data_IF_560992146237
#
_entry.id   IF_560992146237
#
_cell.length_a   1.000
_cell.length_b   1.000
_cell.length_c   1.000
_cell.angle_alpha   90.00
_cell.angle_beta   90.00
_cell.angle_gamma   90.00
#
_symmetry.space_group_name_H-M   'P 1'
#
loop_
_entity.id
_entity.type
_entity.pdbx_description
1 polymer ?
#
# COMPACT_ATOMS: atom_id res chain seq x y z
N UNK A 1 29.02 -3.77 -31.10
CA UNK A 1 27.95 -3.48 -30.74
C UNK A 1 27.13 -4.39 -30.24
N UNK A 2 27.78 -5.19 -29.54
CA UNK A 2 27.41 -6.96 -29.08
C UNK A 2 28.44 -7.14 -27.78
N UNK A 3 27.32 -7.01 -26.76
CA UNK A 3 27.80 -7.17 -25.41
C UNK A 3 27.42 -6.72 -24.28
N UNK A 4 26.12 -6.06 -24.61
CA UNK A 4 24.61 -6.12 -23.83
C UNK A 4 23.44 -6.43 -23.26
N UNK A 5 23.59 -7.89 -24.15
CA UNK A 5 22.15 -8.57 -24.37
C UNK A 5 22.08 -9.95 -23.21
N UNK A 6 23.64 -10.07 -22.52
CA UNK A 6 23.29 -11.39 -21.92
C UNK A 6 23.24 -11.15 -20.67
N UNK A 7 23.18 -9.91 -19.68
CA UNK A 7 23.01 -9.89 -18.59
C UNK A 7 21.56 -9.61 -17.90
N UNK A 8 20.76 -9.10 -18.71
CA UNK A 8 19.22 -9.16 -18.38
C UNK A 8 18.45 -10.67 -18.40
N UNK A 9 18.77 -11.11 -19.47
CA UNK A 9 17.95 -12.58 -19.97
C UNK A 9 18.32 -13.57 -18.55
N UNK A 10 19.34 -13.45 -17.87
CA UNK A 10 19.37 -14.26 -16.63
C UNK A 10 18.35 -14.05 -15.65
N UNK A 11 18.05 -12.86 -15.45
CA UNK A 11 17.37 -11.94 -14.54
C UNK A 11 15.46 -12.41 -14.77
N UNK A 12 15.36 -12.74 -15.71
CA UNK A 12 13.91 -13.19 -16.38
C UNK A 12 13.40 -14.78 -15.25
N UNK A 13 14.46 -15.08 -14.83
CA UNK A 13 14.44 -16.46 -13.81
C UNK A 13 13.76 -16.35 -12.62
N UNK A 14 13.15 -14.63 -12.03
CA UNK A 14 12.88 -14.65 -10.36
C UNK A 14 11.30 -15.86 -10.79
N UNK A 15 11.12 -15.67 -11.40
CA UNK A 15 9.85 -16.76 -11.51
C UNK A 15 10.03 -17.94 -11.88
N UNK A 16 10.97 -18.46 -12.53
CA UNK A 16 11.85 -19.73 -12.47
C UNK A 16 12.03 -20.28 -11.38
N UNK A 17 12.89 -19.02 -10.61
CA UNK A 17 13.37 -19.56 -8.67
C UNK A 17 12.17 -19.64 -8.27
N UNK A 18 10.89 -19.02 -8.13
CA UNK A 18 9.81 -19.37 -7.51
C UNK A 18 9.04 -20.57 -7.62
N UNK A 19 9.10 -20.74 -8.93
CA UNK A 19 8.40 -21.92 -9.64
C UNK A 19 9.10 -22.93 -8.93
N UNK A 20 10.76 -23.27 -8.99
CA UNK A 20 11.47 -24.51 -8.25
C UNK A 20 11.18 -24.91 -6.50
N UNK A 21 10.95 -23.51 -5.86
CA UNK A 21 10.15 -23.17 -4.43
C UNK A 21 9.24 -24.26 -4.66
N UNK A 22 7.69 -24.04 -5.76
CA UNK A 22 6.85 -25.26 -6.02
C UNK A 22 5.47 -24.48 -5.19
N UNK A 23 4.30 -25.07 -5.32
CA UNK A 23 3.34 -24.91 -5.16
C UNK A 23 2.79 -24.97 -3.34
N UNK A 24 3.82 -25.71 -2.31
CA UNK A 24 3.36 -25.47 -1.11
C UNK A 24 4.12 -25.12 -0.11
N UNK A 25 4.82 -24.15 -0.46
CA UNK A 25 6.32 -23.28 -0.24
C UNK A 25 5.16 -22.29 1.43
N UNK A 26 4.89 -22.93 2.54
CA UNK A 26 4.47 -22.50 3.59
C UNK A 26 4.33 -21.29 4.01
N UNK A 27 5.86 -20.60 3.94
CA UNK A 27 6.47 -19.30 4.11
C UNK A 27 5.61 -18.36 3.40
N UNK A 28 5.80 -18.55 2.05
CA UNK A 28 5.28 -17.61 0.99
C UNK A 28 3.19 -17.36 1.22
N UNK A 29 2.87 -18.42 1.33
CA UNK A 29 1.67 -18.76 1.57
C UNK A 29 1.18 -18.04 2.63
N UNK A 30 2.15 -17.91 3.95
CA UNK A 30 1.73 -17.55 5.21
C UNK A 30 2.02 -15.88 5.18
N UNK A 31 3.02 -15.36 4.29
CA UNK A 31 3.43 -13.94 3.93
C UNK A 31 2.20 -13.36 2.97
N UNK A 32 1.53 -14.11 2.10
CA UNK A 32 0.82 -13.75 1.00
C UNK A 32 -1.09 -13.52 2.07
N UNK A 33 -1.00 -14.46 3.20
CA UNK A 33 -2.52 -14.16 3.96
C UNK A 33 -1.74 -13.61 4.99
N UNK A 34 -1.14 -13.17 5.19
CA UNK A 34 -0.78 -11.89 6.20
C UNK A 34 -1.05 -10.35 5.10
N UNK A 35 -0.49 -10.78 4.16
CA UNK A 35 -0.73 -9.16 3.51
C UNK A 35 -2.42 -9.21 2.69
N UNK A 36 -3.15 -10.51 2.78
CA UNK A 36 -4.67 -10.36 2.37
C UNK A 36 -5.54 -9.97 3.58
N UNK A 37 -4.81 -9.81 5.18
CA UNK A 37 -5.66 -9.09 5.82
C UNK A 37 -5.66 -7.57 6.16
N UNK A 38 -4.85 -7.04 5.20
CA UNK A 38 -5.00 -5.65 4.97
C UNK A 38 -6.02 -4.74 3.53
N UNK A 39 -6.67 -5.74 3.27
CA UNK A 39 -7.90 -5.93 2.14
C UNK A 39 -9.05 -5.86 3.24
N UNK A 40 -9.07 -6.87 4.26
CA UNK A 40 -10.07 -6.73 4.95
C UNK A 40 -10.08 -5.17 5.51
N UNK A 41 -9.46 -4.72 6.26
CA UNK A 41 -9.02 -3.18 6.81
C UNK A 41 -9.39 -2.22 6.00
N UNK A 42 -8.82 -2.59 4.92
CA UNK A 42 -8.81 -1.22 3.95
C UNK A 42 -10.13 -0.84 3.25
N UNK A 43 -10.90 -2.25 3.23
CA UNK A 43 -12.36 -2.42 2.87
C UNK A 43 -13.22 -1.05 4.28
N UNK A 44 -13.10 -1.54 4.80
CA UNK A 44 -13.87 -1.28 5.68
C UNK A 44 -13.57 0.76 6.03
N UNK A 45 -12.69 0.83 5.79
CA UNK A 45 -11.84 2.44 5.71
C UNK A 45 -12.70 2.95 4.04
N UNK A 46 -12.63 1.86 2.75
CA UNK A 46 -12.97 2.62 2.12
C UNK A 46 -15.12 2.64 1.90
N UNK A 47 -15.47 1.69 2.89
CA UNK A 47 -17.06 1.57 2.60
C UNK A 47 -17.16 2.34 3.96
N UNK A 48 -16.58 3.70 4.71
CA UNK A 48 -16.87 4.27 5.59
C UNK A 48 -18.44 5.40 4.94
N UNK A 49 -18.15 5.48 4.25
CA UNK A 49 -19.42 6.03 3.17
C UNK A 49 -20.89 5.43 3.55
N UNK A 50 -21.03 4.07 3.41
CA UNK A 50 -22.01 3.59 4.29
C UNK A 50 -22.58 4.33 5.76
N UNK A 51 -21.52 4.72 6.60
CA UNK A 51 -22.30 5.12 7.68
C UNK A 51 -22.36 6.73 7.68
N UNK A 52 -22.69 7.29 6.55
CA UNK A 52 -22.53 8.56 6.43
C UNK A 52 -24.10 8.60 5.66
N UNK A 53 -24.86 7.59 5.13
CA UNK A 53 -26.27 7.24 4.62
C UNK A 53 -27.11 7.17 5.97
N UNK A 54 -28.11 8.54 6.49
CA UNK A 54 -28.51 8.75 7.14
C UNK A 54 -30.18 7.83 6.29
N UNK A 55 -30.67 6.62 6.81
CA UNK A 55 -32.10 6.32 6.31
C UNK A 55 -33.30 6.92 6.77
N UNK A 56 -32.96 8.26 8.01
CA UNK A 56 -33.99 9.42 8.27
C UNK A 56 -34.34 10.25 7.41
N UNK A 57 -34.50 10.50 6.27
CA UNK A 57 -35.90 11.14 5.58
C UNK A 57 -36.72 11.47 5.88
N UNK A 58 -37.25 10.21 6.99
CA UNK A 58 -38.41 9.95 8.07
C UNK A 58 -38.10 10.55 9.15
N UNK A 59 -37.20 11.24 9.60
CA UNK A 59 -37.23 11.78 11.03
C UNK A 59 -38.76 12.74 11.19
N UNK A 60 -39.87 12.34 12.08
CA UNK A 60 -40.92 12.48 12.41
C UNK A 60 -40.51 14.06 13.23
N UNK A 61 -40.37 15.17 12.60
CA UNK A 61 -40.56 16.13 13.04
C UNK A 61 -41.65 16.64 13.65
N UNK A 62 -41.90 16.71 14.59
CA UNK A 62 -43.41 16.98 15.17
C UNK A 62 -43.37 18.75 15.02
N UNK A 63 -44.37 19.35 14.42
CA UNK A 63 -44.62 20.83 14.40
C UNK A 63 -45.81 20.63 15.19
N UNK A 64 -45.22 21.37 16.60
CA UNK A 64 -46.51 21.92 17.37
C UNK A 64 -46.87 23.46 17.36
N UNK A 65 -47.87 23.54 16.75
CA UNK A 65 -48.74 24.89 16.64
C UNK A 65 -49.11 25.45 18.16
N UNK A 66 -48.84 25.70 18.86
CA UNK A 66 -49.49 26.72 19.94
C UNK A 66 -50.13 27.76 19.80
N UNK A 67 -51.21 27.80 19.35
CA UNK A 67 -52.15 28.78 19.30
C UNK A 67 -53.07 29.47 20.48
N UNK A 68 -51.97 29.72 21.52
CA UNK A 68 -52.33 30.74 22.54
C UNK A 68 -52.01 32.19 21.95
N UNK A 69 -52.36 32.72 21.78
CA UNK A 69 -52.45 34.08 21.28
C UNK A 69 -51.56 34.87 21.43
N UNK A 70 -50.53 35.81 21.28
CA UNK A 70 -49.47 36.69 21.37
C UNK A 70 -48.21 35.32 20.70
N UNK A 71 -48.02 35.69 19.47
CA UNK A 71 -46.37 35.59 18.28
C UNK A 71 -46.00 33.86 18.81
N UNK A 72 -47.30 33.01 17.67
CA UNK A 72 -46.95 32.00 17.56
C UNK A 72 -45.55 31.49 16.64
N UNK A 73 -44.31 31.03 17.89
CA UNK A 73 -43.17 30.43 17.24
C UNK A 73 -43.44 28.99 17.09
N UNK A 74 -43.24 28.49 15.41
CA UNK A 74 -43.22 27.18 14.95
C UNK A 74 -42.39 26.80 15.98
N UNK A 75 -42.11 25.58 16.68
CA UNK A 75 -41.17 24.85 17.12
C UNK A 75 -41.36 23.78 16.64
N UNK A 76 -40.34 23.44 15.75
CA UNK A 76 -39.77 21.91 14.82
C UNK A 76 -39.17 20.99 15.76
N UNK A 77 -39.56 19.99 16.19
CA UNK A 77 -39.17 19.14 17.44
C UNK A 77 -39.03 17.61 16.16
N UNK A 78 -37.84 17.13 16.10
CA UNK A 78 -37.49 16.53 15.55
C UNK A 78 -36.73 15.31 16.61
N UNK A 79 -37.54 14.39 16.95
CA UNK A 79 -37.17 13.12 17.78
C UNK A 79 -36.35 12.61 17.09
N UNK A 80 -34.54 12.44 17.06
CA UNK A 80 -33.93 11.97 16.35
C UNK A 80 -33.86 10.37 17.05
N UNK A 81 -34.05 8.84 16.76
CA UNK A 81 -34.20 7.93 17.78
C UNK A 81 -33.78 7.16 16.86
N UNK A 82 -32.69 7.71 16.34
CA UNK A 82 -30.95 6.96 16.25
C UNK A 82 -30.34 6.17 17.20
N UNK A 83 -30.07 5.15 17.41
CA UNK A 83 -29.40 4.77 18.56
C UNK A 83 -27.65 4.84 18.10
N UNK A 84 -27.48 5.31 16.33
CA UNK A 84 -26.19 5.60 16.06
C UNK A 84 -25.92 7.04 15.86
N UNK A 85 -25.05 7.47 16.11
CA UNK A 85 -24.37 9.22 15.83
C UNK A 85 -23.86 8.86 14.43
N UNK A 86 -23.67 9.52 13.10
CA UNK A 86 -23.44 9.36 12.11
C UNK A 86 -22.90 11.34 12.25
N UNK A 87 -22.06 10.65 11.10
CA UNK A 87 -22.00 11.98 10.74
C UNK A 87 -22.20 13.41 10.86
N UNK A 88 -23.66 12.98 9.67
CA UNK A 88 -24.45 13.79 9.33
C UNK A 88 -25.44 14.66 10.78
N UNK A 89 -25.44 13.70 11.36
CA UNK A 89 -26.25 13.88 13.21
C UNK A 89 -24.98 14.85 13.68
N UNK A 90 -23.64 14.55 13.71
CA UNK A 90 -23.06 15.44 14.16
C UNK A 90 -22.15 16.59 14.39
N UNK A 91 -22.63 16.67 12.65
CA UNK A 91 -21.89 18.40 12.12
C UNK A 91 -23.32 18.34 11.86
N UNK A 92 -24.62 18.22 11.72
CA UNK A 92 -25.64 18.68 11.65
C UNK A 92 -25.99 19.67 10.24
N UNK A 93 -25.72 18.59 9.24
CA UNK A 93 -25.72 18.77 7.87
C UNK A 93 -26.89 18.61 7.51
N UNK A 94 -27.89 19.60 7.45
CA UNK A 94 -29.22 19.29 6.97
C UNK A 94 -29.60 20.27 6.41
N UNK A 95 -30.90 20.21 5.03
CA UNK A 95 -30.64 21.02 3.92
C UNK A 95 -30.05 21.46 2.78
N UNK A 96 -29.78 22.40 2.34
CA UNK A 96 -28.31 22.39 1.82
C UNK A 96 -27.30 22.32 2.03
N UNK A 97 -26.85 21.89 3.38
CA UNK A 97 -25.50 21.40 3.61
C UNK A 97 -25.58 19.89 3.43
N UNK A 98 -26.73 19.34 2.77
CA UNK A 98 -26.23 17.44 3.05
C UNK A 98 -25.18 17.45 1.85
N UNK A 99 -24.78 18.20 0.85
CA UNK A 99 -24.13 18.11 -0.38
C UNK A 99 -22.59 17.63 0.10
N UNK A 100 -21.87 18.56 1.33
CA UNK A 100 -20.79 18.45 1.79
C UNK A 100 -20.20 17.13 2.17
N UNK A 101 -21.12 16.46 2.58
CA UNK A 101 -21.42 14.52 2.44
C UNK A 101 -20.77 13.42 1.33
N UNK A 102 -21.36 14.28 0.27
CA UNK A 102 -20.67 13.64 -1.21
C UNK A 102 -19.44 14.18 -1.21
N UNK A 103 -19.58 15.56 -1.15
CA UNK A 103 -17.71 15.72 -0.99
C UNK A 103 -16.48 15.35 -0.04
N UNK A 104 -17.35 14.77 1.03
CA UNK A 104 -16.52 13.38 1.94
C UNK A 104 -15.82 12.12 1.41
N UNK A 105 -16.81 12.01 0.11
CA UNK A 105 -16.58 10.45 -1.08
C UNK A 105 -15.94 10.44 -2.06
N UNK A 106 -16.35 11.81 -2.89
CA UNK A 106 -15.74 12.34 -3.82
C UNK A 106 -14.03 13.18 -3.54
N UNK A 107 -13.50 13.30 -2.23
CA UNK A 107 -12.46 13.67 -1.84
C UNK A 107 -11.72 12.38 -1.19
N UNK A 108 -11.92 11.49 -0.95
CA UNK A 108 -11.55 10.08 -0.49
C UNK A 108 -11.07 9.87 -2.15
N UNK A 109 -11.87 9.43 -3.03
CA UNK A 109 -11.45 9.07 -4.63
C UNK A 109 -10.96 9.95 -5.37
N UNK A 110 -10.62 11.29 -4.93
CA UNK A 110 -10.08 12.15 -5.91
C UNK A 110 -8.46 11.38 -4.76
N UNK A 111 -8.26 12.11 -3.76
CA UNK A 111 -6.83 11.23 -3.14
C UNK A 111 -6.83 9.98 -3.47
N UNK A 112 -7.28 8.84 -4.02
CA UNK A 112 -7.59 7.53 -4.17
C UNK A 112 -6.21 7.82 -5.47
N UNK A 113 -7.37 8.52 -6.35
CA UNK A 113 -6.92 8.64 -7.92
C UNK A 113 -5.58 9.09 -7.75
N UNK A 114 -4.80 10.14 -6.86
CA UNK A 114 -3.57 10.82 -7.53
C UNK A 114 -2.17 9.85 -5.90
N UNK A 115 -2.73 9.03 -5.64
CA UNK A 115 -2.29 8.24 -4.51
C UNK A 115 -1.53 7.26 -5.13
N UNK A 116 -2.94 6.40 -6.26
CA UNK A 116 -2.70 5.06 -7.28
C UNK A 116 -1.37 5.72 -8.27
N UNK A 117 -1.52 6.93 -9.05
CA UNK A 117 -0.47 7.24 -9.79
C UNK A 117 1.15 7.53 -9.18
N UNK A 118 1.12 8.48 -7.82
CA UNK A 118 2.09 8.39 -7.40
C UNK A 118 2.97 7.48 -6.46
N UNK A 119 2.15 6.65 -5.71
CA UNK A 119 2.18 5.96 -4.60
C UNK A 119 3.06 3.98 -5.52
N UNK A 120 2.63 4.03 -6.42
CA UNK A 120 2.95 3.13 -7.20
C UNK A 120 3.76 3.27 -7.99
N UNK A 121 4.21 4.70 -8.74
CA UNK A 121 5.39 4.93 -9.29
C UNK A 121 6.52 4.78 -8.23
N UNK A 122 5.84 5.39 -6.86
CA UNK A 122 7.41 5.48 -5.91
C UNK A 122 7.46 4.42 -5.50
N UNK A 123 6.63 3.42 -5.61
CA UNK A 123 6.88 1.47 -5.13
C UNK A 123 7.64 1.25 -6.13
N UNK A 124 7.88 1.20 -7.36
CA UNK A 124 8.72 0.95 -8.32
C UNK A 124 10.03 1.29 -8.36
N UNK A 125 10.78 2.79 -8.00
CA UNK A 125 11.83 3.44 -7.43
C UNK A 125 11.92 3.12 -6.39
N UNK A 126 11.69 2.97 -5.02
CA UNK A 126 12.26 2.76 -3.68
C UNK A 126 11.84 1.68 -3.43
N UNK A 127 11.25 0.75 -3.28
CA UNK A 127 10.72 -0.64 -3.49
C UNK A 127 8.79 -1.10 -2.85
N UNK A 128 8.74 -1.72 -3.24
CA UNK A 128 7.41 -2.11 -2.44
C UNK A 128 7.22 -2.14 -0.88
N UNK A 129 7.75 -2.65 -0.59
CA UNK A 129 7.96 -2.57 1.06
C UNK A 129 8.19 -1.46 1.83
N UNK A 130 8.74 -0.57 2.05
CA UNK A 130 9.18 0.64 2.48
C UNK A 130 7.84 1.57 1.98
N UNK A 131 7.13 1.37 0.79
CA UNK A 131 5.86 2.37 0.49
C UNK A 131 5.16 1.92 1.11
N UNK A 132 5.07 0.54 1.10
CA UNK A 132 3.39 -0.41 1.93
C UNK A 132 3.63 -0.05 3.44
N UNK A 133 4.66 -0.10 4.32
CA UNK A 133 4.88 0.04 5.79
C UNK A 133 3.98 1.94 5.87
N UNK A 134 5.01 2.72 4.84
CA UNK A 134 4.64 4.18 5.23
C UNK A 134 2.83 4.27 4.98
N UNK A 135 2.49 3.82 3.74
CA UNK A 135 0.80 3.88 3.83
C UNK A 135 0.46 3.91 4.29
N UNK A 136 0.52 2.45 5.10
CA UNK A 136 0.00 2.02 6.08
C UNK A 136 -0.52 2.70 7.46
N UNK A 137 1.09 2.80 7.50
CA UNK A 137 1.08 4.39 9.06
C UNK A 137 0.56 5.16 8.75
N UNK A 138 0.88 5.93 7.68
CA UNK A 138 -0.06 7.32 7.34
C UNK A 138 -1.71 7.11 7.51
N UNK A 139 -2.16 6.17 6.77
CA UNK A 139 -3.71 5.87 6.58
C UNK A 139 -3.90 5.32 8.22
N UNK A 140 -3.35 4.68 9.00
CA UNK A 140 -3.59 4.83 10.13
C UNK A 140 -3.89 6.36 11.38
N UNK A 141 -2.61 6.99 10.65
CA UNK A 141 -2.40 8.37 11.86
C UNK A 141 -3.40 9.07 11.31
N UNK A 142 -3.75 9.17 10.01
CA UNK A 142 -4.50 10.37 9.78
C UNK A 142 -6.22 9.86 9.54
N UNK A 143 -6.17 8.34 9.71
CA UNK A 143 -7.70 7.91 10.38
C UNK A 143 -7.96 8.28 11.79
N UNK A 144 -6.61 7.84 12.58
CA UNK A 144 -6.82 8.15 13.67
C UNK A 144 -7.51 10.05 14.46
N UNK A 145 -6.77 10.71 13.43
CA UNK A 145 -6.29 12.25 13.28
C UNK A 145 -7.83 12.90 12.64
N UNK A 146 -8.53 11.52 12.12
CA UNK A 146 -10.03 12.50 11.32
C UNK A 146 -11.03 11.88 12.21
N UNK A 147 -10.87 11.16 13.38
CA UNK A 147 -11.59 10.97 13.86
C UNK A 147 -12.34 11.91 15.22
N UNK A 148 -10.91 12.85 15.38
CA UNK A 148 -11.03 13.71 16.38
C UNK A 148 -11.25 14.95 15.56
N UNK A 149 -11.81 15.05 14.30
CA UNK A 149 -12.24 16.25 13.47
C UNK A 149 -14.16 16.78 14.30
N UNK A 150 -13.63 18.09 14.67
CA UNK A 150 -14.64 19.05 14.95
C UNK A 150 -15.39 19.95 13.95
N UNK A 151 -15.08 19.70 12.83
CA UNK A 151 -15.42 20.75 11.70
C UNK A 151 -15.44 19.54 10.08
N UNK A 152 -16.55 19.44 9.54
CA UNK A 152 -16.96 18.78 8.28
C UNK A 152 -15.70 18.96 7.26
N UNK A 153 -14.82 20.68 7.26
CA UNK A 153 -13.76 20.84 6.83
C UNK A 153 -12.44 20.12 6.75
N UNK A 154 -12.13 20.00 8.12
CA UNK A 154 -11.17 18.74 8.52
C UNK A 154 -11.62 17.62 8.54
N UNK A 155 -12.37 17.31 8.55
CA UNK A 155 -12.99 15.86 8.19
C UNK A 155 -12.97 15.45 6.56
N UNK A 156 -13.05 16.41 5.93
CA UNK A 156 -13.02 16.14 4.17
C UNK A 156 -11.33 15.96 4.16
N UNK A 157 -10.82 16.95 4.53
CA UNK A 157 -9.19 17.14 4.14
C UNK A 157 -8.82 15.75 5.04
N UNK A 158 -9.24 15.31 6.02
CA UNK A 158 -8.72 13.78 6.37
C UNK A 158 -8.72 12.81 5.64
N UNK A 159 -10.27 12.55 5.10
CA UNK A 159 -10.67 11.81 4.01
C UNK A 159 -9.57 12.01 2.75
N UNK A 160 -9.32 13.17 2.02
CA UNK A 160 -8.63 12.99 0.85
C UNK A 160 -7.39 12.50 1.41
N UNK A 161 -6.49 13.00 2.32
CA UNK A 161 -5.59 12.26 2.76
C UNK A 161 -5.41 10.53 2.88
N UNK A 162 -6.65 10.37 3.91
CA UNK A 162 -6.79 8.42 3.76
C UNK A 162 -6.89 8.26 2.55
N UNK A 163 -7.60 8.60 1.32
CA UNK A 163 -7.50 8.21 0.06
C UNK A 163 -6.61 8.29 -0.68
N UNK A 164 -5.49 8.97 -0.98
CA UNK A 164 -3.98 8.98 -1.02
C UNK A 164 -3.20 8.20 -0.86
N UNK A 165 -3.44 7.85 0.51
CA UNK A 165 -2.52 7.04 1.33
C UNK A 165 -3.42 5.18 1.10
N UNK A 166 -4.33 4.88 0.70
CA UNK A 166 -5.38 3.73 -0.03
C UNK A 166 -4.31 2.91 -0.81
N UNK A 167 -4.67 3.69 -1.99
CA UNK A 167 -3.57 3.23 -2.99
C UNK A 167 -2.09 2.29 -2.67
N UNK A 168 -1.73 2.95 -1.94
CA UNK A 168 -0.11 2.38 -1.24
C UNK A 168 -0.21 1.30 -0.34
N UNK A 169 -1.76 0.93 0.06
CA UNK A 169 -1.69 -0.32 0.73
C UNK A 169 -2.37 -1.32 -0.04
N UNK A 170 -3.02 -0.58 -0.77
CA UNK A 170 -3.57 -1.93 -1.75
C UNK A 170 -3.01 -2.35 -3.29
N UNK A 171 -2.84 -1.57 -3.73
CA UNK A 171 -1.80 -1.99 -5.25
C UNK A 171 -0.43 -2.51 -4.65
N UNK A 172 0.12 -1.79 -3.88
CA UNK A 172 1.39 -2.22 -3.58
C UNK A 172 1.68 -3.61 -3.03
N UNK A 173 0.54 -3.18 -2.08
CA UNK A 173 0.83 -4.60 -1.26
C UNK A 173 0.38 -5.93 -2.14
N UNK A 174 -0.62 -5.71 -3.16
CA UNK A 174 -1.18 -6.85 -3.82
C UNK A 174 -0.25 -6.85 -4.69
N UNK A 175 0.75 -6.00 -4.98
CA UNK A 175 2.02 -6.37 -6.50
C UNK A 175 2.77 -7.17 -5.52
N UNK A 176 3.30 -6.58 -4.17
CA UNK A 176 4.63 -7.23 -3.36
C UNK A 176 4.24 -8.87 -3.56
N UNK A 177 2.62 -9.28 -3.14
CA UNK A 177 2.14 -10.51 -3.28
C UNK A 177 2.53 -11.41 -4.23
N UNK A 178 2.03 -10.27 -5.71
CA UNK A 178 2.10 -11.39 -6.79
C UNK A 178 3.72 -11.56 -7.21
N UNK A 179 4.62 -10.80 -6.46
CA UNK A 179 6.02 -10.53 -6.92
C UNK A 179 6.64 -11.72 -5.83
N UNK A 180 5.75 -12.28 -5.39
CA UNK A 180 6.50 -13.06 -3.72
C UNK A 180 6.25 -14.49 -4.19
N UNK A 181 5.47 -14.71 -5.14
CA UNK A 181 4.36 -16.05 -5.77
C UNK A 181 4.75 -16.64 -6.98
N UNK A 182 4.85 -17.71 -7.03
CA UNK A 182 5.28 -18.58 -7.93
C UNK A 182 3.98 -18.18 -8.91
N UNK A 183 4.07 -18.17 -10.64
CA UNK A 183 2.75 -17.81 -11.43
C UNK A 183 1.35 -18.64 -10.97
N UNK A 184 1.65 -20.11 -11.14
CA UNK A 184 0.41 -21.29 -10.48
C UNK A 184 0.09 -20.92 -9.41
N UNK A 185 0.19 -19.96 -8.60
CA UNK A 185 -0.54 -19.39 -7.13
C UNK A 185 -1.12 -17.97 -7.32
N UNK A 186 -0.84 -17.21 -8.46
CA UNK A 186 -1.31 -16.02 -8.59
C UNK A 186 -2.50 -15.80 -8.69
N UNK A 187 -3.84 -17.05 -9.40
CA UNK A 187 -4.60 -16.80 -8.91
C UNK A 187 -5.91 -17.36 -7.98
N UNK A 188 -4.96 -18.07 -7.16
CA UNK A 188 -5.58 -18.51 -5.76
C UNK A 188 -5.33 -17.22 -4.97
N UNK A 189 -4.18 -16.06 -4.93
CA UNK A 189 -4.09 -15.35 -4.14
C UNK A 189 -4.85 -14.17 -4.77
N UNK A 190 -4.98 -13.94 -5.76
CA UNK A 190 -6.12 -12.91 -6.21
C UNK A 190 -7.88 -13.12 -5.60
N UNK A 191 -7.48 -14.36 -5.44
CA UNK A 191 -9.09 -15.28 -5.17
C UNK A 191 -9.08 -14.76 -3.49
N UNK A 192 -7.62 -15.00 -2.66
CA UNK A 192 -8.10 -14.71 -1.16
C UNK A 192 -8.44 -13.40 -1.17
N UNK A 193 -7.45 -12.42 -1.81
CA UNK A 193 -7.24 -10.52 -1.88
C UNK A 193 -8.80 -10.75 -1.70
N UNK A 194 -9.89 -11.10 -2.81
CA UNK A 194 -11.06 -10.83 -3.18
C UNK A 194 -12.06 -11.04 -1.90
N UNK A 195 -11.98 -12.52 -1.60
CA UNK A 195 -12.58 -12.85 -0.35
C UNK A 195 -12.44 -12.34 0.85
N UNK A 196 -11.21 -11.61 1.01
CA UNK A 196 -10.83 -11.00 2.44
C UNK A 196 -11.09 -9.43 2.10
N UNK A 197 -11.21 -9.15 1.28
CA UNK A 197 -11.82 -7.83 1.04
C UNK A 197 -13.79 -7.71 0.88
N UNK A 198 -14.46 -8.91 0.74
CA UNK A 198 -15.79 -9.33 1.21
C UNK A 198 -16.24 -9.31 2.36
N UNK A 199 -14.84 -10.28 3.30
CA UNK A 199 -15.13 -10.45 4.42
C UNK A 199 -15.27 -9.17 5.24
N UNK A 200 -14.18 -8.11 4.52
CA UNK A 200 -14.49 -6.81 5.52
C UNK A 200 -15.10 -6.00 5.02
N UNK A 201 -15.48 -5.73 3.90
CA UNK A 201 -17.16 -5.22 3.42
C UNK A 201 -18.29 -5.96 4.13
N UNK A 202 -18.53 -7.19 4.82
CA UNK A 202 -19.57 -7.44 5.50
C UNK A 202 -19.35 -7.51 7.12
N UNK A 203 -18.34 -7.27 7.78
CA UNK A 203 -17.73 -6.98 8.64
C UNK A 203 -18.28 -5.50 9.28
N UNK A 204 -18.47 -4.22 8.16
CA UNK A 204 -19.15 -3.30 8.25
C UNK A 204 -20.24 -3.10 9.04
N UNK A 205 -21.24 -3.97 8.46
CA UNK A 205 -22.58 -4.54 9.10
C UNK A 205 -22.42 -4.35 10.94
N UNK A 206 -21.81 -5.68 11.37
CA UNK A 206 -21.70 -6.15 12.74
C UNK A 206 -21.36 -5.08 13.49
N UNK A 207 -19.99 -4.20 12.94
CA UNK A 207 -19.28 -3.08 13.48
C UNK A 207 -20.20 -1.74 13.98
N UNK A 208 -21.48 -1.81 12.90
CA UNK A 208 -22.55 -0.41 13.25
C UNK A 208 -22.82 -0.60 14.51
N UNK A 209 -23.54 -2.03 14.70
CA UNK A 209 -24.79 -2.55 15.27
C UNK A 209 -23.77 -2.22 16.86
N UNK A 210 -22.44 -2.61 16.63
CA UNK A 210 -21.75 -2.46 18.20
C UNK A 210 -21.49 -1.22 18.35
N UNK A 211 -20.82 -0.58 17.57
CA UNK A 211 -20.22 0.47 17.82
C UNK A 211 -20.93 1.53 17.02
N UNK A 212 -21.81 2.60 18.20
CA UNK A 212 -22.82 3.82 18.19
C UNK A 212 -22.17 5.11 17.41
N UNK A 213 -20.62 5.34 18.16
CA UNK A 213 -20.50 6.45 16.82
C UNK A 213 -19.28 6.45 16.12
N UNK A 214 -19.65 7.00 14.51
CA UNK A 214 -18.73 7.27 14.11
C UNK A 214 -17.02 7.08 14.14
N UNK A 215 -16.70 8.02 14.74
CA UNK A 215 -15.65 8.27 15.16
C UNK A 215 -14.45 6.56 16.08
N UNK A 216 -15.52 6.44 16.68
CA UNK A 216 -15.11 4.95 17.06
C UNK A 216 -14.69 4.12 16.13
N UNK A 217 -15.60 3.90 15.46
CA UNK A 217 -15.33 3.06 13.96
C UNK A 217 -14.29 3.48 12.98
N UNK A 218 -13.87 4.68 13.57
CA UNK A 218 -12.21 5.23 12.78
C UNK A 218 -11.35 4.71 13.04
N UNK A 219 -11.25 4.83 14.66
CA UNK A 219 -10.19 4.13 15.31
C UNK A 219 -10.04 3.04 15.27
N UNK A 220 -11.19 1.93 15.04
CA UNK A 220 -11.46 0.66 15.10
C UNK A 220 -10.93 -0.16 13.72
N UNK A 221 -10.42 0.96 12.52
CA UNK A 221 -9.93 0.78 11.26
C UNK A 221 -8.52 0.50 11.08
N UNK A 222 -7.73 2.36 12.45
CA UNK A 222 -7.11 2.75 12.13
C UNK A 222 -6.16 2.02 13.11
N UNK A 223 -6.41 1.82 13.99
CA UNK A 223 -5.65 1.15 15.23
C UNK A 223 -5.21 -0.18 14.26
N UNK A 224 -5.99 -1.09 14.06
CA UNK A 224 -5.27 -1.97 13.07
C UNK A 224 -4.34 -2.29 12.20
N UNK A 225 -4.47 -0.77 11.14
CA UNK A 225 -3.88 -0.44 10.34
C UNK A 225 -2.49 0.07 10.94
N UNK A 226 -2.09 0.63 12.15
CA UNK A 226 -0.74 0.95 12.75
C UNK A 226 -0.18 -0.43 12.86
N UNK A 227 -0.93 -1.68 13.79
CA UNK A 227 -0.46 -2.39 14.65
C UNK A 227 0.15 -3.51 12.98
N UNK A 228 -0.97 -3.33 12.09
CA UNK A 228 -0.28 -4.41 11.02
C UNK A 228 1.19 -3.69 10.65
N UNK A 229 1.17 -2.70 10.13
CA UNK A 229 2.53 -1.55 9.80
C UNK A 229 3.62 -1.90 10.50
N UNK A 230 3.32 -1.89 11.91
CA UNK A 230 4.30 -2.29 12.89
C UNK A 230 5.12 -3.88 12.59
N UNK A 231 3.93 -4.87 12.75
CA UNK A 231 4.31 -6.39 12.45
C UNK A 231 4.75 -6.56 10.89
N UNK A 232 4.60 -5.68 9.83
CA UNK A 232 5.13 -5.61 8.52
C UNK A 232 6.64 -5.16 8.41
N UNK A 233 6.51 -3.88 9.14
CA UNK A 233 8.68 -3.69 9.28
C UNK A 233 9.06 -5.00 9.71
N UNK A 234 8.35 -5.51 10.84
CA UNK A 234 9.52 -6.85 10.91
C UNK A 234 9.24 -7.95 10.43
N UNK A 235 8.43 -8.42 9.57
CA UNK A 235 7.86 -9.96 9.30
C UNK A 235 8.16 -9.40 7.60
N UNK A 236 7.64 -8.70 6.76
CA UNK A 236 7.12 -8.52 5.21
C UNK A 236 9.17 -8.41 4.83
N UNK A 237 9.53 -9.69 4.09
CA UNK A 237 10.57 -9.08 3.34
C UNK A 237 10.43 -8.13 2.12
N UNK A 238 11.14 -7.48 0.99
CA UNK A 238 10.87 -6.90 -0.15
C UNK A 238 10.93 -8.01 -0.65
N UNK A 239 10.18 -7.67 -1.75
CA UNK A 239 9.88 -8.03 -3.59
C UNK A 239 11.41 -9.01 -4.01
N UNK A 240 11.37 -10.44 -4.52
CA UNK A 240 12.53 -10.64 -4.98
C UNK A 240 12.71 -10.00 -6.55
N UNK A 241 11.65 -9.90 -6.82
CA UNK A 241 12.08 -9.42 -7.96
C UNK A 241 12.43 -8.41 -8.49
N UNK A 242 12.11 -7.32 -7.63
CA UNK A 242 12.76 -5.64 -7.17
C UNK A 242 14.39 -5.67 -6.60
N UNK A 243 14.85 -7.17 -5.95
CA UNK A 243 15.96 -7.21 -5.34
C UNK A 243 16.47 -7.47 -6.97
N UNK A 244 15.95 -8.02 -7.51
CA UNK A 244 17.10 -8.84 -8.64
C UNK A 244 16.88 -7.58 -9.69
N UNK A 245 15.81 -6.90 -9.88
CA UNK A 245 16.16 -5.91 -10.77
C UNK A 245 16.90 -4.95 -10.07
N UNK A 246 16.72 -4.36 -8.97
CA UNK A 246 18.15 -3.69 -8.76
C UNK A 246 19.14 -3.80 -8.43
N UNK A 247 19.39 -4.67 -8.55
CA UNK A 247 21.22 -5.58 -8.52
C UNK A 247 21.49 -5.65 -6.83
N UNK A 248 20.56 -5.89 -6.03
CA UNK A 248 20.96 -5.93 -4.31
C UNK A 248 20.83 -6.91 -4.01
N UNK A 249 21.82 -7.75 -4.80
CA UNK A 249 22.44 -9.19 -4.85
C UNK A 249 22.74 -10.39 -3.64
N UNK A 250 23.07 -9.45 -2.34
CA UNK A 250 22.66 -9.89 -1.13
C UNK A 250 21.80 -10.40 -0.35
N UNK A 251 20.60 -9.22 -0.83
CA UNK A 251 19.73 -9.10 -0.07
C UNK A 251 18.51 -10.59 -0.87
N UNK A 252 18.78 -10.36 -1.83
CA UNK A 252 18.49 -11.83 -2.58
C UNK A 252 18.54 -12.70 -2.13
N UNK A 253 19.81 -13.23 -2.07
CA UNK A 253 20.71 -14.17 -1.49
C UNK A 253 19.69 -14.51 -0.23
N UNK A 254 19.95 -13.70 0.44
CA UNK A 254 19.04 -13.63 2.05
C UNK A 254 17.99 -13.94 2.03
N UNK A 255 16.95 -13.11 0.94
CA UNK A 255 15.35 -13.88 0.68
C UNK A 255 15.19 -15.47 0.69
N UNK A 256 16.21 -16.10 -0.48
CA UNK A 256 16.07 -16.96 -0.57
C UNK A 256 16.20 -17.67 0.10
N UNK A 257 17.37 -17.61 1.44
CA UNK A 257 17.85 -18.36 2.18
C UNK A 257 17.08 -18.57 3.50
N UNK A 258 16.57 -17.49 3.52
CA UNK A 258 14.86 -17.77 4.67
C UNK A 258 13.60 -18.57 3.76
N UNK A 259 13.69 -18.27 2.72
CA UNK A 259 12.64 -18.80 2.07
C UNK A 259 12.77 -20.27 2.04
N UNK A 260 14.09 -21.15 2.08
CA UNK A 260 14.53 -22.86 2.34
C UNK A 260 14.16 -22.78 3.94
N UNK A 261 14.58 -21.90 4.60
CA UNK A 261 14.61 -22.16 5.89
C UNK A 261 13.39 -22.39 6.37
N UNK A 262 11.91 -21.62 6.15
CA UNK A 262 10.76 -21.94 6.15
C UNK A 262 10.13 -22.73 4.98
N UNK A 263 10.65 -23.21 4.02
CA UNK A 263 10.70 -24.07 3.12
C UNK A 263 10.73 -25.12 3.03
N UNK A 264 10.60 -26.34 3.58
CA UNK A 264 11.06 -27.56 3.66
C UNK A 264 11.38 -28.39 2.23
N UNK A 265 11.20 -27.63 1.12
CA UNK A 265 10.96 -28.47 -0.45
C UNK A 265 12.12 -27.89 -1.57
N UNK A 266 13.55 -27.37 -1.05
CA UNK A 266 14.55 -27.46 -1.64
C UNK A 266 15.63 -28.44 -1.04
N UNK A 267 16.26 -28.92 -2.08
CA UNK A 267 17.36 -29.38 -2.17
C UNK A 267 18.24 -28.27 -2.32
N UNK A 268 19.35 -28.36 -0.46
CA UNK A 268 20.01 -27.13 -0.58
C UNK A 268 21.54 -26.98 -1.62
N UNK A 269 21.62 -27.98 -2.32
CA UNK A 269 22.23 -27.62 -3.48
C UNK A 269 21.96 -27.00 -4.73
N UNK A 270 20.47 -26.84 -4.83
CA UNK A 270 20.05 -25.71 -5.70
C UNK A 270 19.72 -24.39 -5.29
N UNK A 271 19.40 -24.30 -4.28
CA UNK A 271 19.60 -22.93 -3.41
C UNK A 271 20.96 -22.18 -3.14
N UNK A 272 22.40 -23.38 -2.72
CA UNK A 272 23.70 -22.77 -3.21
C UNK A 272 23.78 -22.58 -4.65
N UNK A 273 23.46 -23.09 -5.15
CA UNK A 273 24.01 -22.91 -6.86
C UNK A 273 23.24 -21.88 -7.89
N UNK A 274 21.83 -21.37 -6.83
CA UNK A 274 20.98 -19.84 -7.21
C UNK A 274 22.12 -19.02 -6.36
N UNK A 275 22.07 -18.79 -5.42
CA UNK A 275 23.12 -17.99 -4.66
C UNK A 275 24.23 -18.13 -5.25
N UNK A 276 25.19 -18.93 -5.45
CA UNK A 276 26.13 -18.66 -6.13
C UNK A 276 26.07 -17.84 -7.41
N UNK A 277 25.18 -18.57 -8.34
CA UNK A 277 25.15 -17.66 -9.68
C UNK A 277 24.83 -16.04 -9.48
N UNK A 278 23.97 -15.73 -8.85
CA UNK A 278 23.27 -14.73 -7.92
C UNK A 278 25.40 -13.70 -7.57
N UNK A 279 25.96 -14.58 -6.58
CA UNK A 279 27.30 -14.08 -6.30
C UNK A 279 28.61 -13.93 -7.27
N UNK A 280 28.48 -14.87 -8.00
CA UNK A 280 29.02 -14.34 -9.53
C UNK A 280 28.64 -13.35 -10.42
N UNK A 281 27.53 -13.26 -10.46
CA UNK A 281 27.32 -12.08 -11.77
C UNK A 281 27.40 -11.01 -10.51
N UNK A 282 27.29 -10.92 -9.64
CA UNK A 282 28.11 -9.45 -8.53
C UNK A 282 29.81 -9.48 -9.10
N UNK A 283 30.57 -10.51 -8.78
CA UNK A 283 31.77 -10.39 -8.98
C UNK A 283 32.33 -9.92 -11.25
N UNK A 284 31.02 -10.31 -12.20
CA UNK A 284 31.04 -9.77 -13.38
C UNK A 284 30.95 -8.81 -13.78
N UNK A 285 30.06 -8.16 -12.58
CA UNK A 285 29.72 -6.34 -12.71
C UNK A 285 30.77 -5.81 -12.19
N UNK A 286 31.34 -5.59 -11.15
CA UNK A 286 32.57 -5.51 -10.49
C UNK A 286 33.97 -5.63 -11.18
N UNK A 287 34.05 -6.66 -11.77
CA UNK A 287 35.39 -6.52 -12.84
C UNK A 287 34.85 -5.81 -14.47
N UNK A 288 33.79 -5.59 -14.48
CA UNK A 288 33.47 -4.48 -15.77
C UNK A 288 33.34 -3.24 -15.46
N UNK A 289 33.08 -2.90 -13.97
CA UNK A 289 33.15 -1.47 -13.55
C UNK A 289 35.26 -1.11 -13.37
N UNK A 290 35.30 -2.01 -12.71
CA UNK A 290 37.10 -1.45 -12.93
C UNK A 290 37.75 -1.76 -14.25
N UNK A 291 37.50 -2.91 -14.90
CA UNK A 291 38.02 -2.61 -16.40
C UNK A 291 36.92 -1.12 -17.08
N UNK A 292 36.47 -0.45 -16.97
CA UNK A 292 35.62 0.79 -17.20
C UNK A 292 36.42 1.98 -16.80
N UNK A 293 37.10 1.80 -15.62
CA UNK A 293 37.52 2.79 -15.03
C UNK A 293 39.22 3.03 -15.43
N UNK A 294 39.77 1.72 -15.31
CA UNK A 294 40.96 1.82 -16.05
C UNK A 294 41.39 2.01 -17.70
N UNK A 295 39.82 1.71 -18.47
CA UNK A 295 39.95 2.07 -19.26
C UNK A 295 39.70 3.63 -19.29
N UNK A 296 38.63 4.19 -18.50
CA UNK A 296 38.73 6.04 -18.46
C UNK A 296 40.34 6.60 -18.14
N UNK A 297 40.90 5.92 -17.32
CA UNK A 297 42.20 6.41 -16.92
C UNK A 297 43.28 6.23 -17.60
N UNK A 298 43.19 4.89 -18.53
CA UNK A 298 43.98 4.83 -19.71
C UNK A 298 44.39 5.85 -21.15
N UNK A 299 42.34 5.98 -21.30
CA UNK A 299 41.95 7.26 -21.76
C UNK A 299 42.59 8.90 -21.98
N UNK A 300 42.60 8.91 -20.05
CA UNK A 300 42.79 10.52 -19.40
C UNK A 300 44.23 10.19 -19.94
N UNK A 301 45.19 9.33 -19.75
CA UNK A 301 46.27 9.44 -19.86
C UNK A 301 46.88 9.76 -21.35
N UNK A 302 46.35 8.86 -22.28
CA UNK A 302 46.58 9.32 -23.44
C UNK A 302 46.17 10.47 -24.21
N UNK A 303 45.28 11.25 -23.73
CA UNK A 303 45.03 12.73 -23.49
C UNK A 303 45.56 13.23 -23.21
N UNK A 304 46.30 13.31 -22.09
CA UNK A 304 47.62 13.95 -21.14
C UNK A 304 48.87 13.68 -22.13
N UNK A 305 49.29 12.65 -22.37
CA UNK A 305 50.28 12.60 -23.76
C UNK A 305 50.18 12.94 -24.88
N UNK A 306 48.64 13.05 -25.49
CA UNK A 306 48.33 13.89 -26.91
C UNK A 306 48.96 15.76 -26.57
N UNK A 307 48.39 16.13 -25.14
CA UNK A 307 48.63 17.21 -24.76
C UNK A 307 50.20 17.96 -24.56
N UNK A 308 50.55 17.19 -23.61
CA UNK A 308 51.94 17.37 -23.83
C UNK A 308 52.90 17.29 -24.68
N UNK A 309 52.88 16.38 -26.08
CA UNK A 309 53.40 16.32 -27.40
C UNK A 309 53.06 17.45 -28.19
N UNK A 310 51.86 17.85 -28.00
CA UNK A 310 51.35 19.48 -28.67
C UNK A 310 51.96 20.65 -28.31
N UNK A 311 52.99 20.72 -27.08
CA UNK A 311 53.80 21.28 -26.44
C UNK A 311 54.97 21.72 -26.92
N UNK A 312 55.60 20.60 -27.67
CA UNK A 312 57.02 20.47 -27.87
C UNK A 312 57.32 20.61 -29.74
N UNK A 313 56.21 21.23 -30.28
CA UNK A 313 55.75 21.26 -31.58
C UNK A 313 55.88 22.86 -32.15
N UNK A 314 56.03 23.91 -30.70
CA UNK A 314 56.28 24.92 -31.16
C UNK A 314 56.98 25.60 -30.40
N UNK A 315 58.27 25.59 -30.94
CA UNK A 315 59.38 26.31 -30.57
C UNK A 315 60.32 26.77 -32.11
#
# INVERSE_FOLDING_TARGET
MEKVGNSFESLENADQVLAEFGIHQRYVLLITIFLSIDWAIASISVMHGIFIIDDNDDAMCFSNTTNLGINGNNINICMENSRTITPVSEFNLRGNQRYLLEWTTSAFMLGNMIGASTLTYLSDKIGRRPVLISSLLLLGIFGALTSLAESIRTFIIGRFIQGFCSPGVLLVGWVLGYESVPIGLRGFITLMYGVMWVIGFCAVAPLVYFIVHWRWVMVAYSVPSIVLAAIYFFTIPESLHFLIVNGRKKEAAKWIRNAEKYGKVLHKKNVDMMVEQLENTCLDGRMHESKREMTANLRFENCLAYFNTGCQNKS
#
